data_IF_601763146456
#
_entry.id   IF_601763146456
#
_cell.length_a   1.000
_cell.length_b   1.000
_cell.length_c   1.000
_cell.angle_alpha   90.00
_cell.angle_beta   90.00
_cell.angle_gamma   90.00
#
_symmetry.space_group_name_H-M   'P 1'
#
loop_
_entity.id
_entity.type
_entity.pdbx_description
1 polymer ?
#
# COMPACT_ATOMS: atom_id res chain seq x y z
N UNK A 1 15.74 -42.88 -21.33
CA UNK A 1 15.68 -41.70 -21.59
C UNK A 1 16.09 -40.05 -22.48
N UNK A 2 14.94 -40.04 -23.41
CA UNK A 2 15.06 -38.79 -24.40
C UNK A 2 15.60 -37.41 -23.17
N UNK A 3 16.24 -36.80 -24.36
CA UNK A 3 16.65 -35.00 -23.61
C UNK A 3 15.63 -34.30 -23.86
N UNK A 4 14.31 -34.42 -24.32
CA UNK A 4 13.06 -33.86 -23.64
C UNK A 4 12.72 -34.34 -23.00
N UNK A 5 12.43 -35.41 -22.21
CA UNK A 5 12.13 -35.87 -20.50
C UNK A 5 12.61 -35.88 -19.27
N UNK A 6 14.09 -35.18 -19.80
CA UNK A 6 15.18 -34.54 -18.55
C UNK A 6 14.83 -32.91 -18.72
N UNK A 7 14.73 -32.64 -19.99
CA UNK A 7 14.38 -31.08 -19.72
C UNK A 7 12.75 -30.61 -19.00
N UNK A 8 11.72 -31.60 -19.01
CA UNK A 8 10.30 -31.80 -18.54
C UNK A 8 10.39 -32.05 -17.05
N UNK A 9 11.07 -32.79 -17.02
CA UNK A 9 11.51 -32.97 -15.96
C UNK A 9 12.38 -32.08 -14.58
N UNK A 10 13.31 -31.18 -15.15
CA UNK A 10 14.18 -30.44 -14.43
C UNK A 10 12.64 -29.09 -14.21
N UNK A 11 12.12 -28.92 -15.39
CA UNK A 11 11.00 -27.57 -15.30
C UNK A 11 9.80 -27.71 -14.12
N UNK A 12 9.68 -29.18 -14.15
CA UNK A 12 8.17 -29.57 -13.22
C UNK A 12 8.99 -29.44 -11.78
N UNK A 13 10.57 -29.93 -11.66
CA UNK A 13 11.25 -30.01 -10.22
C UNK A 13 11.30 -28.44 -10.00
N UNK A 14 11.60 -27.37 -10.95
CA UNK A 14 12.07 -26.07 -10.51
C UNK A 14 10.63 -25.37 -10.25
N UNK A 15 9.46 -25.73 -10.81
CA UNK A 15 7.85 -25.13 -10.55
C UNK A 15 7.82 -25.94 -9.02
N UNK A 16 7.71 -26.88 -8.78
CA UNK A 16 7.61 -27.39 -7.51
C UNK A 16 8.27 -26.89 -6.53
N UNK A 17 9.28 -26.65 -6.61
CA UNK A 17 10.26 -25.96 -5.97
C UNK A 17 10.14 -24.59 -5.47
N UNK A 18 9.40 -23.83 -6.63
CA UNK A 18 8.57 -22.39 -6.51
C UNK A 18 7.78 -22.38 -5.39
N UNK A 19 6.89 -23.70 -6.03
CA UNK A 19 5.55 -23.85 -5.19
C UNK A 19 5.94 -24.02 -3.76
N UNK A 20 6.63 -24.77 -3.14
CA UNK A 20 7.31 -25.20 -1.89
C UNK A 20 7.36 -23.75 -1.14
N UNK A 21 8.36 -22.88 -1.94
CA UNK A 21 8.75 -22.03 -1.40
C UNK A 21 7.65 -20.87 -0.92
N UNK A 22 6.95 -20.71 -1.81
CA UNK A 22 5.55 -19.80 -1.74
C UNK A 22 4.66 -20.29 -0.47
N UNK A 23 4.60 -21.89 -0.58
CA UNK A 23 4.14 -22.16 0.93
C UNK A 23 4.19 -22.19 2.39
N UNK A 24 5.72 -22.16 2.55
CA UNK A 24 6.68 -21.83 3.19
C UNK A 24 6.93 -20.48 3.51
N UNK A 25 5.98 -19.26 3.35
CA UNK A 25 6.00 -17.83 3.51
C UNK A 25 6.17 -18.06 5.38
N UNK A 26 6.33 -18.00 6.11
CA UNK A 26 5.82 -17.73 7.71
C UNK A 26 4.58 -16.73 7.80
N UNK A 27 3.37 -17.45 8.51
CA UNK A 27 3.03 -16.57 8.75
C UNK A 27 3.12 -15.09 9.37
N UNK A 28 2.13 -14.23 9.35
CA UNK A 28 2.81 -12.95 10.84
C UNK A 28 2.30 -12.73 11.33
N UNK A 29 3.53 -12.92 11.86
CA UNK A 29 3.64 -12.96 13.55
C UNK A 29 1.93 -11.99 14.15
N UNK A 30 1.52 -12.62 15.11
CA UNK A 30 0.95 -12.26 15.90
C UNK A 30 0.95 -11.07 16.50
N UNK A 31 -0.15 -9.51 16.79
CA UNK A 31 0.46 -8.34 17.06
C UNK A 31 -0.04 -8.45 18.24
N UNK A 32 1.32 -7.94 19.38
CA UNK A 32 0.79 -7.50 20.29
C UNK A 32 1.47 -5.84 20.67
N UNK A 33 0.36 -5.21 21.16
CA UNK A 33 0.59 -3.60 20.70
C UNK A 33 1.71 -3.21 22.29
N UNK A 34 2.71 -2.59 21.68
CA UNK A 34 3.61 -1.98 22.55
C UNK A 34 2.87 -0.67 21.64
N UNK A 35 2.64 0.19 22.65
CA UNK A 35 2.32 1.84 22.00
C UNK A 35 2.27 1.59 20.54
N UNK A 36 1.36 1.92 19.99
CA UNK A 36 1.12 2.35 18.49
C UNK A 36 1.49 3.50 17.64
N UNK A 37 2.28 3.31 16.68
CA UNK A 37 3.08 4.38 16.26
C UNK A 37 1.91 5.15 15.91
N UNK A 38 1.73 6.19 15.32
CA UNK A 38 0.72 7.07 14.60
C UNK A 38 1.35 6.74 13.20
N UNK A 39 0.51 6.27 12.58
CA UNK A 39 0.27 5.63 10.85
C UNK A 39 -0.22 6.97 9.96
N UNK A 40 0.48 7.33 9.26
CA UNK A 40 -0.05 8.31 8.12
C UNK A 40 -0.11 7.07 7.14
N UNK A 41 -1.29 7.54 6.28
CA UNK A 41 -0.98 6.61 5.01
C UNK A 41 -1.41 7.74 3.88
N UNK A 42 -0.78 7.49 2.82
CA UNK A 42 -0.39 8.31 1.65
C UNK A 42 -0.56 7.38 -0.04
N UNK A 43 -1.91 7.87 -0.32
CA UNK A 43 -2.24 7.73 -1.11
C UNK A 43 -2.30 8.82 -1.96
N UNK A 44 -1.16 8.31 -3.42
CA UNK A 44 -1.35 9.05 -4.58
C UNK A 44 -1.97 8.78 -6.05
N UNK A 45 -2.79 9.70 -6.40
CA UNK A 45 -4.19 9.47 -7.23
C UNK A 45 -4.65 10.21 -8.22
N UNK A 46 -4.62 9.73 -9.58
CA UNK A 46 -4.70 10.07 -10.91
C UNK A 46 -5.94 9.75 -11.65
N UNK A 47 -6.85 9.62 -11.98
CA UNK A 47 -8.35 9.52 -12.27
C UNK A 47 -8.80 8.06 -11.48
N UNK A 48 -8.79 8.09 -10.54
CA UNK A 48 -8.69 6.48 -9.77
C UNK A 48 -10.45 7.00 -9.21
N UNK A 49 -11.29 7.65 -9.59
CA UNK A 49 -12.62 7.88 -9.13
C UNK A 49 -13.50 6.53 -8.83
N UNK A 50 -12.96 5.36 -9.33
CA UNK A 50 -13.90 4.26 -9.90
C UNK A 50 -13.36 3.39 -7.87
N UNK A 51 -11.91 3.09 -8.17
CA UNK A 51 -11.20 2.61 -7.29
C UNK A 51 -10.96 3.03 -5.65
N UNK A 52 -10.59 4.46 -5.72
CA UNK A 52 -10.76 5.15 -4.81
C UNK A 52 -11.47 5.00 -3.30
N UNK A 53 -12.97 4.81 -3.74
CA UNK A 53 -14.33 4.52 -2.66
C UNK A 53 -13.73 3.55 -2.06
N UNK A 54 -13.57 2.29 -2.73
CA UNK A 54 -13.06 0.91 -1.99
C UNK A 54 -11.88 0.83 -1.29
N UNK A 55 -10.92 1.88 -1.35
CA UNK A 55 -10.00 1.36 -0.96
C UNK A 55 -10.08 2.44 0.28
N UNK A 56 -10.73 3.60 0.29
CA UNK A 56 -11.16 4.63 1.61
C UNK A 56 -11.83 3.42 2.57
N UNK A 57 -12.91 3.02 2.19
CA UNK A 57 -13.97 1.82 3.37
C UNK A 57 -12.78 1.30 3.24
N UNK A 58 -12.41 0.44 2.81
CA UNK A 58 -10.86 -0.68 3.36
C UNK A 58 -10.45 -0.26 4.45
N UNK A 59 -9.97 1.43 4.24
CA UNK A 59 -9.20 1.84 5.37
C UNK A 59 -9.88 2.24 6.69
N UNK A 60 -11.18 2.62 6.46
CA UNK A 60 -12.38 3.12 7.74
C UNK A 60 -12.23 1.81 8.36
N UNK A 61 -12.50 0.60 7.77
CA UNK A 61 -12.25 -0.83 8.53
C UNK A 61 -11.41 -1.70 9.32
N UNK A 62 -10.11 -0.71 9.16
CA UNK A 62 -9.05 -1.05 9.48
C UNK A 62 -9.04 -1.88 11.48
N UNK A 63 -8.47 -2.48 11.83
CA UNK A 63 -8.07 -2.97 12.90
C UNK A 63 -7.17 -2.28 13.65
N UNK A 64 -6.56 -1.77 13.16
CA UNK A 64 -5.31 -0.57 13.26
C UNK A 64 -5.74 0.91 12.48
N UNK A 65 -6.78 2.10 13.39
CA UNK A 65 -6.63 2.92 12.98
C UNK A 65 -5.73 4.01 12.12
N UNK A 66 -5.42 4.69 10.99
CA UNK A 66 -4.46 5.46 10.82
C UNK A 66 -4.86 6.65 11.68
N UNK A 67 -3.80 7.28 12.11
CA UNK A 67 -3.67 8.81 12.49
C UNK A 67 -4.33 9.67 11.81
N UNK A 68 -4.17 9.71 10.39
CA UNK A 68 -4.56 10.51 9.05
C UNK A 68 -4.76 9.57 7.66
N UNK A 69 -5.03 9.76 6.61
CA UNK A 69 -5.44 9.24 5.49
C UNK A 69 -4.89 10.46 4.40
N UNK A 70 -4.11 10.70 3.81
CA UNK A 70 -4.07 11.92 2.76
C UNK A 70 -3.89 11.34 1.16
N UNK A 71 -4.79 11.93 0.47
CA UNK A 71 -5.15 11.17 -0.89
C UNK A 71 -4.55 12.47 -1.24
N UNK A 72 -3.27 12.11 -2.47
CA UNK A 72 -2.22 13.02 -3.14
C UNK A 72 -2.83 13.09 -4.65
N UNK A 73 -3.83 14.33 -5.31
CA UNK A 73 -4.42 14.44 -6.14
C UNK A 73 -3.31 14.95 -7.19
N UNK A 74 -3.15 13.70 -8.39
CA UNK A 74 -2.21 14.24 -9.27
C UNK A 74 -2.90 14.62 -10.57
N UNK A 75 -3.48 15.82 -10.14
CA UNK A 75 -4.19 16.63 -11.19
C UNK A 75 -5.54 15.40 -12.31
N UNK A 76 -6.13 15.14 -11.69
CA UNK A 76 -7.55 14.36 -11.85
C UNK A 76 -8.18 14.57 -12.46
N UNK A 77 -8.81 14.20 -14.19
CA UNK A 77 -9.65 15.24 -14.81
C UNK A 77 -11.14 14.34 -14.27
N UNK A 78 -11.25 13.32 -13.24
CA UNK A 78 -12.39 12.84 -12.91
C UNK A 78 -12.92 12.97 -11.96
N UNK A 79 -13.48 12.69 -11.33
CA UNK A 79 -14.35 12.78 -9.44
C UNK A 79 -13.35 12.70 -8.61
N UNK A 80 -12.29 11.88 -8.89
CA UNK A 80 -11.27 11.39 -7.79
C UNK A 80 -11.38 12.59 -6.45
N UNK A 81 -10.82 13.98 -7.20
CA UNK A 81 -10.44 14.52 -5.94
C UNK A 81 -11.86 15.06 -5.19
N UNK A 82 -12.87 14.99 -5.26
CA UNK A 82 -14.01 15.37 -4.79
C UNK A 82 -14.74 14.00 -3.57
N UNK A 83 -13.98 12.79 -4.27
CA UNK A 83 -14.31 11.32 -3.63
C UNK A 83 -13.59 11.99 -2.13
N UNK A 84 -12.81 11.93 -1.81
CA UNK A 84 -11.94 11.56 -0.81
C UNK A 84 -12.46 12.99 0.48
N UNK A 85 -12.81 14.22 0.26
CA UNK A 85 -13.56 14.93 1.21
C UNK A 85 -14.58 14.82 1.68
N UNK A 86 -15.55 13.65 0.55
CA UNK A 86 -16.82 13.03 1.24
C UNK A 86 -16.35 11.91 1.91
N UNK A 87 -15.45 11.40 1.87
CA UNK A 87 -15.10 10.21 2.83
C UNK A 87 -14.80 10.49 4.16
N UNK A 88 -14.61 12.21 4.57
CA UNK A 88 -13.99 12.46 5.67
C UNK A 88 -12.18 12.49 5.34
N UNK A 89 -11.43 12.07 4.53
CA UNK A 89 -10.10 12.43 4.21
C UNK A 89 -9.57 13.25 3.32
N UNK A 90 -8.39 13.70 4.03
CA UNK A 90 -7.55 14.91 3.40
C UNK A 90 -6.87 14.38 1.96
N UNK A 91 -7.46 15.81 1.18
CA UNK A 91 -7.50 15.86 -0.42
C UNK A 91 -6.19 16.99 -0.38
N UNK A 92 -4.85 16.60 -1.23
CA UNK A 92 -3.89 17.41 -1.07
C UNK A 92 -4.03 17.52 -2.79
N UNK A 93 -3.53 18.81 -3.26
CA UNK A 93 -3.62 19.10 -4.58
C UNK A 93 -2.05 19.54 -5.22
N UNK A 94 -1.54 18.10 -6.05
CA UNK A 94 -0.09 17.85 -6.83
C UNK A 94 -0.05 19.21 -7.18
N UNK A 95 1.24 20.06 -6.14
CA UNK A 95 2.08 21.32 -7.14
C UNK A 95 2.50 20.67 -8.46
N UNK A 96 3.04 21.87 -9.57
CA UNK A 96 3.70 21.51 -10.71
C UNK A 96 5.07 20.19 -10.57
N UNK A 97 4.75 19.32 -11.62
CA UNK A 97 5.95 18.72 -11.36
C UNK A 97 7.05 19.08 -11.64
N UNK A 98 8.38 19.58 -10.55
CA UNK A 98 9.89 19.77 -10.94
C UNK A 98 10.20 19.18 -12.14
N UNK A 99 11.25 19.73 -12.57
CA UNK A 99 12.56 18.65 -13.71
C UNK A 99 12.97 17.64 -12.97
N UNK A 100 12.91 16.53 -13.40
CA UNK A 100 14.24 15.22 -13.06
C UNK A 100 12.66 14.52 -11.92
N UNK A 101 11.60 14.89 -12.12
CA UNK A 101 11.03 14.04 -11.03
C UNK A 101 9.85 13.48 -12.12
N UNK A 102 9.14 12.02 -11.23
CA UNK A 102 7.91 11.61 -11.77
C UNK A 102 6.58 11.84 -11.55
N UNK A 103 5.47 11.91 -11.75
CA UNK A 103 4.37 12.06 -11.16
C UNK A 103 3.80 11.64 -9.91
N UNK A 104 3.83 10.27 -9.85
CA UNK A 104 3.57 9.57 -8.96
C UNK A 104 5.05 9.69 -7.49
N UNK A 105 5.92 10.37 -7.92
CA UNK A 105 7.10 10.05 -6.77
C UNK A 105 6.82 11.66 -6.29
N UNK A 106 6.22 12.52 -7.04
CA UNK A 106 6.40 14.11 -6.38
C UNK A 106 5.38 13.97 -5.64
N UNK A 107 4.54 13.55 -6.21
CA UNK A 107 3.46 13.40 -5.20
C UNK A 107 3.09 12.76 -3.75
N UNK A 108 3.55 11.76 -3.75
CA UNK A 108 4.36 11.09 -2.71
C UNK A 108 5.39 12.11 -1.74
N UNK A 109 6.08 12.56 -2.26
CA UNK A 109 6.52 13.42 -1.50
C UNK A 109 6.39 14.42 -0.80
N UNK A 110 5.42 15.50 -1.68
CA UNK A 110 4.31 16.32 -1.06
C UNK A 110 3.45 16.04 0.19
N UNK A 111 3.12 14.67 -0.09
CA UNK A 111 2.20 13.99 1.06
C UNK A 111 2.89 13.59 2.16
N UNK A 112 4.30 13.14 2.19
CA UNK A 112 5.30 12.88 3.12
C UNK A 112 5.31 14.29 3.99
N UNK A 113 5.90 15.66 3.11
CA UNK A 113 5.70 16.96 3.62
C UNK A 113 4.64 16.93 4.35
N UNK A 114 3.78 16.56 4.23
CA UNK A 114 2.62 17.06 5.16
C UNK A 114 2.23 16.20 6.39
N UNK A 115 2.33 14.89 6.34
CA UNK A 115 2.33 14.00 7.27
C UNK A 115 2.28 14.34 8.54
N UNK A 116 1.91 13.82 9.35
CA UNK A 116 2.10 13.55 11.14
C UNK A 116 2.53 12.73 11.75
N UNK A 117 1.93 11.64 10.95
CA UNK A 117 2.37 10.18 11.37
C UNK A 117 3.89 9.53 11.73
N UNK A 118 4.34 9.06 12.51
CA UNK A 118 5.90 8.71 12.78
C UNK A 118 5.90 7.14 11.65
N UNK A 119 5.10 7.31 11.16
CA UNK A 119 5.22 5.78 10.10
C UNK A 119 4.25 6.49 9.36
N UNK A 120 5.22 6.03 7.95
CA UNK A 120 4.45 6.78 6.54
C UNK A 120 3.94 5.37 5.48
N UNK A 121 2.94 5.21 5.40
CA UNK A 121 2.40 3.79 4.94
C UNK A 121 1.69 4.16 3.21
N UNK A 122 2.81 4.06 2.04
CA UNK A 122 2.01 4.07 0.93
C UNK A 122 1.40 3.11 0.18
N UNK A 123 0.12 3.45 0.14
CA UNK A 123 -0.91 2.66 -1.17
C UNK A 123 -1.40 3.38 -2.16
N UNK A 124 -1.02 2.19 -3.29
CA UNK A 124 -2.56 2.65 -4.70
C UNK A 124 -3.48 2.68 -4.52
N UNK A 125 -3.60 3.69 -5.19
CA UNK A 125 -5.59 4.06 -5.08
C UNK A 125 -6.34 2.46 -5.73
N UNK A 126 -5.86 1.65 -6.10
CA UNK A 126 -6.59 0.65 -6.34
C UNK A 126 -6.46 -1.04 -5.80
N UNK A 127 -5.82 -0.60 -4.45
CA UNK A 127 -5.33 -1.82 -3.61
C UNK A 127 -6.59 -2.01 -2.89
N UNK A 128 -6.48 -3.28 -1.92
CA UNK A 128 -7.67 -3.67 -1.50
C UNK A 128 -7.22 -4.30 -0.05
N UNK A 129 -6.65 -3.67 0.91
CA UNK A 129 -6.21 -4.00 2.39
C UNK A 129 -7.26 -5.00 3.14
N UNK A 130 -6.84 -6.00 3.54
CA UNK A 130 -7.39 -6.80 4.51
C UNK A 130 -7.46 -6.09 6.01
N UNK A 131 -8.82 -5.94 6.86
CA UNK A 131 -9.10 -5.51 7.53
C UNK A 131 -8.21 -5.27 8.96
N UNK A 132 -6.91 -6.37 8.68
CA UNK A 132 -5.62 -6.31 9.86
C UNK A 132 -4.38 -6.32 8.91
N UNK A 133 -4.31 -4.64 7.97
CA UNK A 133 -2.74 -5.07 7.16
C UNK A 133 -1.86 -3.97 7.87
N UNK A 134 -2.97 -2.70 8.33
CA UNK A 134 -2.17 -2.78 9.00
C UNK A 134 -1.53 -2.69 10.50
N UNK A 135 -2.04 -3.19 11.12
CA UNK A 135 -1.92 -3.90 12.20
C UNK A 135 -0.77 -4.46 11.89
N UNK A 136 -0.75 -5.52 10.80
CA UNK A 136 0.54 -6.59 10.54
C UNK A 136 1.64 -6.02 10.15
N UNK A 137 1.26 -4.83 9.33
CA UNK A 137 2.37 -4.20 9.12
C UNK A 137 3.46 -3.19 9.78
N UNK A 138 2.69 -2.46 10.99
CA UNK A 138 3.35 -1.92 11.85
C UNK A 138 3.92 -3.10 12.92
N UNK A 139 3.11 -4.35 13.08
CA UNK A 139 4.00 -5.30 13.86
C UNK A 139 5.29 -5.54 13.55
N UNK A 140 5.14 -6.00 12.43
CA UNK A 140 6.61 -6.46 11.43
C UNK A 140 7.50 -5.23 11.76
N UNK A 141 7.54 -4.11 11.24
CA UNK A 141 8.30 -3.10 11.22
C UNK A 141 8.68 -2.97 12.50
N UNK A 142 8.07 -2.54 14.12
CA UNK A 142 8.54 -3.00 15.14
C UNK A 142 9.54 -4.28 15.47
N UNK A 143 9.22 -5.46 15.13
CA UNK A 143 9.97 -6.87 15.26
C UNK A 143 10.77 -6.87 14.42
N UNK A 144 11.04 -6.23 13.06
CA UNK A 144 12.42 -6.56 12.55
C UNK A 144 13.48 -5.15 12.06
N UNK A 145 12.75 -3.47 12.78
CA UNK A 145 13.50 -2.55 12.64
C UNK A 145 13.41 -1.86 11.45
N UNK A 146 12.69 -1.43 10.91
CA UNK A 146 12.83 -0.64 9.87
C UNK A 146 13.85 0.54 10.16
#
# INVERSE_FOLDING_TARGET
MSSPDLLAISLLVRWLLGWFLCLRMPALPEFTPMGQPRVSVLIPARNEALTLPQLLAALADQSLQPLEVIVIDDHSSDDTAAIAPAAGVTVLASEPLPQGWCGKTWALQQGANRSQGELLVFLDADTEPSPTFLAHLVANHQQYGG
#
